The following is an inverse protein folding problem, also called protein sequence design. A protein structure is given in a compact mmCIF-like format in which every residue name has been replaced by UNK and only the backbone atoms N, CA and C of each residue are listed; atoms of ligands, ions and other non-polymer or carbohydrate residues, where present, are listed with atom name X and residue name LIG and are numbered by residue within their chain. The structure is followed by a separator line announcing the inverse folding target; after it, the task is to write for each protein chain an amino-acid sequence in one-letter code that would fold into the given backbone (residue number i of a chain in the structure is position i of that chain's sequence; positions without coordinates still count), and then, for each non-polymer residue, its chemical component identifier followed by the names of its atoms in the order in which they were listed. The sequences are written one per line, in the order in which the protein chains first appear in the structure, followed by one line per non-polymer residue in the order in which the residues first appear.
data_IF_934748738623
#
_entry.id   IF_934748738623
#
_cell.length_a   1.000
_cell.length_b   1.000
_cell.length_c   1.000
_cell.angle_alpha   90.00
_cell.angle_beta   90.00
_cell.angle_gamma   90.00
#
_symmetry.space_group_name_H-M   'P 1'
#
loop_
_entity.id
_entity.type
_entity.pdbx_description
1 polymer ?
#
# COMPACT_ATOMS: atom_id res chain seq x y z
N UNK A 1 -15.36 -42.35 -19.32
CA UNK A 1 -16.77 -41.33 -18.71
C UNK A 1 -15.69 -40.93 -17.88
N UNK A 2 -15.25 -41.42 -16.76
CA UNK A 2 -15.03 -41.59 -15.68
C UNK A 2 -14.15 -40.65 -15.23
N UNK A 3 -12.61 -40.79 -16.37
CA UNK A 3 -11.49 -39.97 -16.71
C UNK A 3 -11.74 -38.64 -17.48
N UNK A 4 -12.56 -38.21 -18.01
CA UNK A 4 -12.70 -37.17 -19.14
C UNK A 4 -13.67 -36.19 -17.67
N UNK A 5 -14.37 -36.74 -17.01
CA UNK A 5 -14.94 -35.77 -16.01
C UNK A 5 -13.91 -35.66 -15.12
N UNK A 6 -12.97 -36.29 -14.66
CA UNK A 6 -12.02 -36.08 -13.71
C UNK A 6 -10.82 -35.08 -14.17
N UNK A 7 -10.64 -35.26 -15.78
CA UNK A 7 -9.60 -34.50 -16.69
C UNK A 7 -10.46 -32.64 -16.32
N UNK A 8 -11.89 -32.45 -16.68
CA UNK A 8 -12.58 -31.61 -16.92
C UNK A 8 -12.45 -30.83 -15.46
N UNK A 9 -13.00 -31.56 -14.23
CA UNK A 9 -13.25 -30.96 -12.62
C UNK A 9 -11.39 -30.47 -12.56
N UNK A 10 -10.16 -31.33 -13.06
CA UNK A 10 -8.99 -30.78 -13.10
C UNK A 10 -8.27 -29.39 -13.22
N UNK A 11 -8.75 -29.55 -14.49
CA UNK A 11 -8.44 -28.58 -15.19
C UNK A 11 -9.42 -26.81 -14.94
N UNK A 12 -10.71 -27.45 -14.75
CA UNK A 12 -11.57 -25.98 -14.28
C UNK A 12 -11.19 -26.06 -12.51
N UNK A 13 -10.73 -26.43 -11.81
CA UNK A 13 -9.80 -26.69 -10.37
C UNK A 13 -8.44 -25.31 -11.18
N UNK A 14 -7.98 -25.88 -11.67
CA UNK A 14 -6.28 -25.73 -11.87
C UNK A 14 -6.94 -23.90 -12.20
N UNK A 15 -7.92 -23.93 -13.57
CA UNK A 15 -7.97 -22.67 -14.11
C UNK A 15 -8.16 -21.36 -13.20
N UNK A 16 -9.81 -22.35 -12.16
CA UNK A 16 -10.01 -21.40 -10.87
C UNK A 16 -9.17 -20.87 -9.68
N UNK A 17 -8.02 -21.81 -9.84
CA UNK A 17 -6.95 -21.40 -8.92
C UNK A 17 -6.16 -20.50 -9.53
N UNK A 18 -5.68 -20.88 -10.94
CA UNK A 18 -4.32 -19.76 -11.52
C UNK A 18 -5.03 -18.58 -11.89
N UNK A 19 -6.95 -18.34 -11.51
CA UNK A 19 -7.40 -16.87 -11.83
C UNK A 19 -7.77 -16.32 -10.33
N UNK A 20 -7.74 -17.23 -9.19
CA UNK A 20 -7.68 -16.52 -7.88
C UNK A 20 -5.76 -16.41 -7.55
N UNK A 21 -4.89 -17.17 -8.09
CA UNK A 21 -3.86 -16.81 -8.18
C UNK A 21 -3.21 -15.18 -8.63
N UNK A 22 -3.94 -14.79 -10.19
CA UNK A 22 -4.12 -13.70 -10.75
C UNK A 22 -4.57 -12.94 -9.78
N UNK A 23 -4.41 -12.43 -8.55
CA UNK A 23 -4.65 -11.75 -7.36
C UNK A 23 -4.55 -10.20 -8.24
N UNK A 24 -5.29 -9.70 -8.57
CA UNK A 24 -5.24 -8.64 -9.68
C UNK A 24 -4.21 -7.16 -8.76
N UNK A 25 -3.18 -7.71 -8.59
CA UNK A 25 -2.33 -6.72 -8.31
C UNK A 25 -2.00 -5.20 -8.91
N UNK A 26 -2.71 -4.43 -8.64
CA UNK A 26 -2.34 -3.05 -9.63
C UNK A 26 -0.92 -2.70 -10.59
N UNK A 27 -1.12 -3.38 -11.74
CA UNK A 27 0.57 -3.44 -12.37
C UNK A 27 1.06 -1.76 -12.76
N UNK A 28 -0.30 -1.04 -12.80
CA UNK A 28 0.00 0.18 -13.49
C UNK A 28 0.82 1.10 -12.15
N UNK A 29 2.01 1.73 -12.44
CA UNK A 29 2.30 2.69 -11.15
C UNK A 29 1.36 3.79 -11.33
N UNK A 30 0.82 4.62 -10.22
CA UNK A 30 0.03 5.33 -9.58
C UNK A 30 0.32 6.55 -8.77
N UNK A 31 -0.29 7.78 -8.63
CA UNK A 31 -0.24 8.86 -7.75
C UNK A 31 -1.98 9.27 -7.91
N UNK A 32 -1.92 10.67 -6.67
CA UNK A 32 -2.49 10.95 -6.23
C UNK A 32 -4.41 10.42 -6.18
N UNK A 33 -3.88 9.29 -5.89
CA UNK A 33 -5.53 8.33 -5.24
C UNK A 33 -6.07 8.77 -3.85
N UNK A 34 -6.95 8.86 -3.48
CA UNK A 34 -7.15 8.70 -2.42
C UNK A 34 -7.16 7.45 -1.71
N UNK A 35 -6.91 7.77 -0.06
CA UNK A 35 -6.55 6.44 0.64
C UNK A 35 -7.58 6.46 2.16
N UNK A 36 -7.90 5.55 2.77
CA UNK A 36 -8.44 5.28 4.09
C UNK A 36 -8.95 4.02 4.83
N UNK A 37 -8.60 3.84 6.06
CA UNK A 37 -8.47 2.92 6.74
C UNK A 37 -10.11 2.79 7.05
N UNK A 38 -10.62 1.81 6.99
CA UNK A 38 -11.99 1.20 7.80
C UNK A 38 -11.89 -0.12 8.01
N UNK A 39 -12.68 -0.46 8.83
CA UNK A 39 -12.62 -2.02 9.65
C UNK A 39 -11.34 -3.09 9.33
N UNK A 40 -10.17 -2.59 9.69
CA UNK A 40 -9.07 -3.13 9.75
C UNK A 40 -8.56 -3.56 8.13
N UNK A 41 -8.51 -2.81 6.99
CA UNK A 41 -8.30 -2.56 5.77
C UNK A 41 -8.07 -1.14 5.69
N UNK A 42 -6.92 -1.33 4.51
CA UNK A 42 -6.45 -0.08 4.01
C UNK A 42 -7.51 -0.10 2.28
N UNK A 43 -8.18 0.76 2.47
CA UNK A 43 -8.66 1.23 1.26
C UNK A 43 -8.08 2.03 0.03
N UNK A 44 -8.02 2.01 -1.18
CA UNK A 44 -7.16 3.16 -1.95
C UNK A 44 -8.28 3.02 -3.21
N UNK A 45 -8.35 4.58 -3.92
CA UNK A 45 -8.92 4.48 -5.31
C UNK A 45 -9.02 5.87 -5.72
N UNK A 46 -9.18 5.98 -7.09
CA UNK A 46 -9.11 6.94 -7.75
C UNK A 46 -7.64 7.10 -8.00
N UNK A 47 -7.28 8.45 -8.65
CA UNK A 47 -6.00 8.48 -8.90
C UNK A 47 -5.59 8.41 -10.70
N UNK A 48 -3.97 8.60 -11.06
CA UNK A 48 -4.06 8.64 -12.04
C UNK A 48 -3.69 7.25 -12.36
N UNK A 49 -2.92 6.50 -13.45
CA UNK A 49 -2.07 5.29 -13.96
C UNK A 49 -1.62 5.49 -15.29
N UNK A 50 -0.32 5.10 -15.79
CA UNK A 50 0.30 5.45 -16.77
C UNK A 50 1.76 5.61 -16.63
N UNK A 51 2.75 5.05 -17.83
CA UNK A 51 4.12 5.44 -17.78
C UNK A 51 4.01 7.16 -17.05
N UNK A 52 4.85 7.28 -16.95
CA UNK A 52 5.68 8.79 -16.54
C UNK A 52 5.34 10.21 -17.74
N UNK A 53 5.32 9.36 -19.30
CA UNK A 53 5.56 10.32 -20.73
C UNK A 53 4.21 10.08 -21.27
N UNK A 54 3.35 11.10 -21.18
CA UNK A 54 2.21 11.84 -22.49
C UNK A 54 0.50 11.33 -22.06
N UNK A 55 0.09 10.32 -21.27
CA UNK A 55 -0.95 10.13 -21.31
C UNK A 55 -1.48 9.75 -19.71
N UNK A 56 -1.93 10.47 -19.03
CA UNK A 56 -2.53 10.83 -17.82
C UNK A 56 -3.99 10.21 -18.14
N UNK A 57 -3.84 9.19 -18.06
CA UNK A 57 -4.98 8.07 -17.45
C UNK A 57 -6.19 8.18 -16.34
N UNK A 58 -6.85 9.17 -15.77
CA UNK A 58 -7.77 9.04 -14.59
C UNK A 58 -8.25 7.31 -14.70
N UNK A 59 -8.12 6.84 -13.23
CA UNK A 59 -8.62 5.53 -13.22
C UNK A 59 -9.53 5.70 -11.98
N UNK A 60 -10.79 4.56 -12.19
CA UNK A 60 -11.93 4.61 -11.17
C UNK A 60 -11.35 3.36 -10.26
N UNK A 61 -10.23 2.82 -10.49
CA UNK A 61 -10.01 1.67 -9.64
C UNK A 61 -9.93 1.60 -8.46
N UNK A 62 -11.04 0.51 -7.44
CA UNK A 62 -10.96 0.60 -5.76
C UNK A 62 -10.56 -0.54 -5.09
N UNK A 63 -9.71 -0.86 -4.27
CA UNK A 63 -9.37 -1.87 -4.05
C UNK A 63 -8.95 -1.70 -2.33
N UNK A 64 -8.71 -2.70 -1.58
CA UNK A 64 -7.86 -3.02 -0.22
C UNK A 64 -6.81 -3.76 0.31
N UNK A 65 -6.35 -3.27 0.98
CA UNK A 65 -5.38 -4.29 1.74
C UNK A 65 -5.70 -4.64 3.15
N UNK A 66 -5.91 -5.90 3.62
CA UNK A 66 -6.05 -6.73 4.62
C UNK A 66 -5.28 -6.63 5.35
N UNK A 67 -5.29 -5.34 6.86
CA UNK A 67 -4.32 -5.31 7.61
C UNK A 67 -4.54 -6.40 8.93
N UNK A 68 -5.25 -7.70 8.73
CA UNK A 68 -5.45 -8.66 9.97
C UNK A 68 -4.82 -9.77 9.05
N UNK A 69 -3.70 -9.71 8.09
CA UNK A 69 -3.28 -10.69 7.42
C UNK A 69 -1.93 -10.13 7.55
N UNK A 70 -0.34 -10.84 8.10
CA UNK A 70 0.80 -10.70 7.86
C UNK A 70 0.64 -10.72 6.42
N UNK A 71 2.36 -9.85 6.02
CA UNK A 71 2.67 -10.18 4.63
C UNK A 71 4.11 -9.12 4.29
N UNK A 72 4.68 -9.74 3.42
CA UNK A 72 6.02 -9.12 2.85
C UNK A 72 5.92 -7.99 2.08
N UNK A 73 6.98 -7.08 1.78
CA UNK A 73 6.71 -5.72 0.87
C UNK A 73 7.81 -6.53 -0.42
N UNK A 74 8.78 -7.25 0.22
CA UNK A 74 9.58 -7.91 -0.90
C UNK A 74 9.59 -8.95 -1.56
N UNK A 75 7.71 -9.64 -1.24
CA UNK A 75 7.50 -10.41 -2.25
C UNK A 75 5.81 -9.99 -2.98
N UNK A 76 5.71 -9.55 -3.88
CA UNK A 76 4.28 -9.48 -4.18
C UNK A 76 3.13 -10.50 -3.90
N UNK A 77 3.24 -11.66 -3.82
CA UNK A 77 2.37 -12.55 -3.72
C UNK A 77 1.72 -12.36 -2.61
N UNK A 78 2.49 -11.86 -1.47
CA UNK A 78 2.00 -12.03 -0.20
C UNK A 78 0.97 -10.99 0.00
N UNK A 79 0.35 -10.12 -0.30
CA UNK A 79 0.41 -8.74 -0.40
C UNK A 79 -1.36 -9.13 -0.36
N UNK A 80 -2.24 -8.99 1.24
CA UNK A 80 -3.32 -9.56 1.05
C UNK A 80 -4.25 -8.59 0.50
N UNK A 81 -4.74 -8.60 -1.07
CA UNK A 81 -4.88 -7.47 -1.57
C UNK A 81 -7.01 -8.21 -2.23
N UNK A 82 -7.69 -6.92 -1.85
CA UNK A 82 -9.30 -7.43 -2.48
C UNK A 82 -9.52 -6.42 -3.43
N UNK A 83 -9.83 -6.71 -4.48
CA UNK A 83 -10.48 -6.06 -5.97
C UNK A 83 -12.02 -5.55 -4.98
N UNK A 84 -12.22 -4.28 -5.13
CA UNK A 84 -13.97 -4.22 -4.75
C UNK A 84 -14.36 -3.27 -6.16
N UNK A 85 -15.88 -3.19 -6.25
CA UNK A 85 -16.37 -2.41 -7.32
C UNK A 85 -16.04 -1.46 -7.71
N UNK A 86 -15.56 -0.66 -8.76
CA UNK A 86 -14.92 0.47 -9.38
C UNK A 86 -15.82 1.59 -8.71
N UNK A 87 -14.52 2.66 -8.47
CA UNK A 87 -15.44 3.95 -7.77
C UNK A 87 -16.36 4.33 -9.04
N UNK A 88 -17.83 5.31 -9.42
CA UNK A 88 -18.52 5.20 -10.11
C UNK A 88 -18.33 6.58 -11.35
N UNK A 89 -17.18 7.05 -10.86
CA UNK A 89 -16.56 8.08 -11.26
C UNK A 89 -14.83 8.08 -11.49
N UNK A 90 -14.21 8.40 -12.72
CA UNK A 90 -12.11 8.47 -12.26
C UNK A 90 -12.11 9.91 -12.41
N UNK A 91 -11.53 9.91 -11.55
CA UNK A 91 -10.98 11.46 -10.54
C UNK A 91 -9.16 10.91 -10.62
N UNK A 92 -8.49 12.14 -9.84
CA UNK A 92 -7.80 12.18 -9.39
C UNK A 92 -7.30 13.43 -8.27
N UNK A 93 -6.81 13.54 -7.72
CA UNK A 93 -6.70 13.94 -5.99
C UNK A 93 -7.61 14.46 -5.61
N UNK A 94 -8.70 13.19 -5.75
CA UNK A 94 -9.94 13.15 -4.77
C UNK A 94 -9.69 12.31 -3.39
N UNK A 95 -10.22 12.63 -2.36
CA UNK A 95 -10.33 11.94 -0.71
C UNK A 95 -11.34 10.73 -0.78
N UNK A 96 -10.72 9.71 0.26
CA UNK A 96 -11.72 8.67 0.26
C UNK A 96 -11.51 8.57 1.98
N UNK A 97 -12.53 8.95 2.54
CA UNK A 97 -12.81 9.03 4.13
C UNK A 97 -13.58 8.34 4.53
N UNK A 98 -13.14 7.48 5.51
CA UNK A 98 -14.44 6.20 6.01
C UNK A 98 -14.94 7.47 7.27
N UNK A 99 -16.39 6.95 7.35
CA UNK A 99 -17.11 7.57 8.56
C UNK A 99 -18.89 6.43 8.75
N UNK A 100 -18.68 6.19 9.65
CA UNK A 100 -19.87 6.14 10.42
C UNK A 100 -21.43 6.33 10.13
N UNK A 101 -22.05 5.81 9.17
CA UNK A 101 -23.36 6.52 8.74
C UNK A 101 -24.65 5.49 9.24
N UNK A 102 -26.01 5.51 8.98
CA UNK A 102 -27.18 4.58 9.22
C UNK A 102 -26.83 2.97 8.85
N UNK A 103 -25.89 3.01 8.02
CA UNK A 103 -25.32 1.22 7.23
C UNK A 103 -24.11 0.49 8.56
N UNK A 104 -23.74 1.63 9.41
CA UNK A 104 -22.78 0.64 10.24
C UNK A 104 -21.32 1.15 9.77
N UNK A 105 -21.69 2.23 8.22
CA UNK A 105 -20.32 2.37 7.82
C UNK A 105 -20.02 2.33 6.60
N UNK A 106 -19.36 3.46 6.11
CA UNK A 106 -18.99 3.91 4.15
C UNK A 106 -17.64 4.48 4.11
N UNK A 107 -17.26 4.19 3.29
CA UNK A 107 -15.72 5.26 2.52
C UNK A 107 -16.81 6.01 1.40
N UNK A 108 -16.48 7.06 2.17
CA UNK A 108 -16.72 8.09 1.11
C UNK A 108 -15.67 8.52 0.54
N UNK A 109 -16.12 9.05 -0.92
CA UNK A 109 -15.50 9.51 -2.22
C UNK A 109 -15.80 11.36 -2.01
N UNK A 110 -15.17 12.19 -2.38
CA UNK A 110 -14.94 13.77 -2.47
C UNK A 110 -14.45 14.59 -3.57
N UNK A 111 -14.85 15.01 -4.41
CA UNK A 111 -14.48 15.64 -5.36
C UNK A 111 -13.02 15.16 -6.06
N UNK A 112 -11.79 15.87 -6.24
CA UNK A 112 -11.19 15.52 -7.24
C UNK A 112 -11.21 16.20 -8.20
N UNK A 113 -10.16 16.42 -9.59
CA UNK A 113 -10.25 16.57 -10.22
C UNK A 113 -10.94 15.70 -11.48
N UNK A 114 -11.49 15.54 -12.03
CA UNK A 114 -12.48 14.37 -12.77
C UNK A 114 -12.05 14.62 -14.42
N UNK A 115 -12.26 13.31 -14.57
CA UNK A 115 -11.82 12.91 -15.90
C UNK A 115 -12.90 13.89 -17.04
N UNK A 116 -12.05 14.71 -17.88
CA UNK A 116 -13.16 15.57 -18.81
C UNK A 116 -13.99 15.17 -19.70
N UNK A 117 -14.11 13.92 -19.74
CA UNK A 117 -14.95 13.10 -20.53
C UNK A 117 -16.20 12.68 -19.89
N UNK A 118 -15.73 12.61 -18.39
CA UNK A 118 -17.10 12.29 -17.02
C UNK A 118 -16.90 13.03 -16.02
N UNK A 119 -17.22 14.22 -16.62
CA UNK A 119 -17.09 15.29 -15.87
C UNK A 119 -18.71 16.21 -14.93
N UNK A 120 -19.47 15.70 -15.65
CA UNK A 120 -20.95 16.03 -14.66
C UNK A 120 -21.25 14.78 -13.76
N UNK A 121 -21.77 15.57 -12.46
CA UNK A 121 -22.62 14.24 -11.50
C UNK A 121 -22.57 14.92 -10.13
N UNK A 122 -22.31 14.36 -9.16
CA UNK A 122 -22.32 14.56 -7.65
C UNK A 122 -20.86 14.60 -7.32
N UNK A 123 -20.80 15.44 -6.51
CA UNK A 123 -19.57 16.01 -5.53
C UNK A 123 -19.05 14.70 -4.67
N UNK A 124 -20.07 13.69 -3.99
CA UNK A 124 -19.92 12.70 -3.29
C UNK A 124 -20.60 11.68 -3.78
N UNK A 125 -20.19 10.71 -3.11
CA UNK A 125 -20.32 9.04 -3.49
C UNK A 125 -20.14 8.15 -2.07
N UNK A 126 -20.01 7.52 -1.86
CA UNK A 126 -20.20 6.55 -0.88
C UNK A 126 -20.34 4.89 -1.05
N UNK A 127 -19.41 4.01 -0.78
CA UNK A 127 -19.17 2.73 -0.63
C UNK A 127 -19.65 2.24 0.68
N UNK A 128 -20.55 1.63 0.68
CA UNK A 128 -21.51 0.66 2.11
C UNK A 128 -20.39 -0.47 2.12
N UNK A 129 -19.86 -0.30 3.53
CA UNK A 129 -19.11 -1.47 3.59
C UNK A 129 -19.98 -2.92 4.03
N UNK A 130 -21.40 -2.48 4.18
CA UNK A 130 -22.45 -3.42 4.36
C UNK A 130 -22.46 -4.30 3.06
N UNK A 131 -22.81 -3.19 1.58
CA UNK A 131 -23.24 -3.49 0.61
C UNK A 131 -22.14 -4.37 -0.69
N UNK A 132 -21.14 -3.80 -0.20
CA UNK A 132 -19.38 -3.66 -0.64
C UNK A 132 -19.83 -2.94 -2.17
N UNK A 133 -20.80 -2.07 -2.19
CA UNK A 133 -21.50 -1.32 -3.50
C UNK A 133 -21.00 0.26 -3.52
N UNK A 134 -20.76 0.92 -4.23
CA UNK A 134 -21.01 2.67 -4.62
C UNK A 134 -22.31 2.63 -4.84
N UNK A 135 -22.76 3.97 -4.11
CA UNK A 135 -24.23 4.90 -4.48
C UNK A 135 -23.59 5.93 -3.96
N UNK A 136 -24.48 7.08 -4.69
CA UNK A 136 -24.38 8.61 -4.45
C UNK A 136 -24.89 9.07 -3.07
N UNK A 137 -24.22 9.92 -2.67
CA UNK A 137 -24.41 10.43 -1.08
C UNK A 137 -24.74 11.87 -1.35
N UNK A 138 -26.24 11.90 -1.45
CA UNK A 138 -27.13 13.06 -1.99
C UNK A 138 -27.54 13.54 -0.55
N UNK A 139 -26.72 14.89 -0.36
CA UNK A 139 -27.16 15.81 0.83
C UNK A 139 -28.92 16.14 1.16
N UNK A 140 -29.47 15.65 2.50
CA UNK A 140 -30.75 15.51 2.60
C UNK A 140 -31.26 16.73 2.78
N UNK A 141 -30.21 17.91 2.81
CA UNK A 141 -30.89 19.30 2.92
C UNK A 141 -30.56 20.21 1.47
N UNK A 142 -30.70 19.17 0.48
CA UNK A 142 -30.80 19.83 -1.03
C UNK A 142 -29.39 20.38 -1.90
N UNK A 143 -28.51 20.73 -0.85
CA UNK A 143 -26.97 21.42 -1.05
C UNK A 143 -26.30 20.22 -1.78
N UNK A 144 -25.92 21.32 -3.16
CA UNK A 144 -25.30 19.99 -3.81
C UNK A 144 -23.98 20.32 -3.34
N UNK A 145 -22.60 19.68 -3.63
CA UNK A 145 -20.92 20.05 -3.23
C UNK A 145 -20.84 20.11 -5.25
N UNK A 146 -19.59 20.72 -5.57
CA UNK A 146 -19.27 21.40 -6.57
C UNK A 146 -19.11 19.40 -7.08
N UNK A 147 -18.80 18.96 -8.30
CA UNK A 147 -18.50 17.74 -8.70
C UNK A 147 -16.81 17.62 -8.82
N UNK A 148 -16.21 18.81 -8.92
CA UNK A 148 -14.73 19.26 -9.03
C UNK A 148 -13.88 19.97 -8.40
N UNK A 149 -13.33 19.59 -7.35
CA UNK A 149 -12.04 20.00 -6.68
C UNK A 149 -11.14 21.26 -7.32
N UNK A 150 -11.49 22.11 -6.79
CA UNK A 150 -10.40 23.69 -6.93
C UNK A 150 -8.61 23.51 -6.87
N UNK A 151 -8.16 21.94 -6.12
CA UNK A 151 -7.19 21.70 -5.34
C UNK A 151 -7.27 20.40 -5.17
N UNK A 152 -6.23 19.57 -4.92
CA UNK A 152 -5.92 18.64 -4.28
C UNK A 152 -6.50 18.39 -3.23
N UNK A 153 -7.51 17.45 -2.31
CA UNK A 153 -8.36 17.64 -0.88
C UNK A 153 -7.80 16.55 -0.46
N UNK A 154 -7.33 16.77 0.96
CA UNK A 154 -8.02 15.68 1.93
C UNK A 154 -9.02 15.74 2.64
N UNK A 155 -9.27 14.58 3.36
CA UNK A 155 -10.27 14.91 4.32
C UNK A 155 -9.95 14.28 5.22
N UNK A 156 -10.65 14.68 6.42
CA UNK A 156 -10.66 14.02 8.03
C UNK A 156 -12.31 13.99 8.13
N UNK A 157 -11.87 12.73 9.76
CA UNK A 157 -13.60 13.00 10.19
C UNK A 157 -13.00 13.40 11.68
N UNK A 158 -14.01 13.90 12.53
CA UNK A 158 -14.10 13.59 13.88
C UNK A 158 -13.84 12.43 14.63
N UNK A 159 -13.56 12.85 15.78
CA UNK A 159 -13.55 11.77 16.85
C UNK A 159 -14.57 10.54 17.14
N UNK A 160 -15.94 10.79 16.40
CA UNK A 160 -16.73 9.88 16.37
C UNK A 160 -16.75 9.42 14.57
N UNK A 161 -16.33 9.52 13.96
CA UNK A 161 -16.37 8.90 12.79
C UNK A 161 -17.50 9.42 11.61
N UNK A 162 -18.63 10.40 12.45
CA UNK A 162 -19.64 10.22 11.66
C UNK A 162 -19.78 12.14 10.83
N UNK A 163 -18.48 13.09 10.90
CA UNK A 163 -18.63 14.56 10.54
C UNK A 163 -17.51 14.83 9.72
N UNK A 164 -17.28 14.47 8.44
CA UNK A 164 -16.02 14.52 7.57
C UNK A 164 -16.29 16.29 7.08
N UNK A 165 -14.81 16.28 7.18
CA UNK A 165 -13.89 18.03 6.94
C UNK A 165 -13.61 17.80 5.76
N UNK A 166 -14.04 18.11 4.79
CA UNK A 166 -13.22 18.38 3.31
C UNK A 166 -13.02 20.32 3.28
N UNK A 167 -11.30 20.31 2.63
CA UNK A 167 -10.86 21.58 3.06
C UNK A 167 -10.74 21.70 1.71
N UNK A 168 -11.19 22.57 0.01
CA UNK A 168 -10.95 22.85 -0.84
C UNK A 168 -10.28 24.33 -0.72
N UNK A 169 -9.09 24.14 -1.28
CA UNK A 169 -8.69 26.12 -1.12
C UNK A 169 -9.01 27.30 -0.08
N UNK A 170 -10.13 27.25 0.13
CA UNK A 170 -10.63 28.52 1.37
C UNK A 170 -12.24 27.96 1.85
N UNK A 171 -12.57 27.19 1.07
CA UNK A 171 -14.08 26.37 0.93
C UNK A 171 -13.63 25.46 1.85
N UNK A 172 -14.15 25.46 3.31
CA UNK A 172 -14.79 24.48 4.22
C UNK A 172 -16.01 23.45 3.91
N UNK A 173 -15.44 21.94 3.89
CA UNK A 173 -17.08 21.25 3.51
C UNK A 173 -17.60 20.41 4.63
N UNK A 174 -18.21 20.68 5.58
CA UNK A 174 -18.55 19.89 6.47
C UNK A 174 -20.09 19.12 6.41
N UNK A 175 -19.79 17.73 6.13
CA UNK A 175 -20.40 16.84 6.16
C UNK A 175 -20.63 15.53 7.36
N UNK A 176 -22.25 15.55 7.54
CA UNK A 176 -22.64 14.39 8.56
C UNK A 176 -23.41 13.49 7.46
N UNK A 177 -22.55 12.68 8.17
CA UNK A 177 -22.51 10.72 7.59
C UNK A 177 -23.72 10.59 7.95
N UNK A 178 -24.17 10.81 9.35
CA UNK A 178 -25.57 10.05 9.73
C UNK A 178 -27.03 11.10 9.33
N UNK A 179 -26.41 11.71 9.39
CA UNK A 179 -28.04 13.18 9.28
C UNK A 179 -28.06 13.28 7.87
N UNK A 180 -26.66 13.11 6.83
CA UNK A 180 -26.68 13.09 5.28
C UNK A 180 -26.91 14.71 5.11
N UNK A 181 -25.96 15.84 6.25
CA UNK A 181 -26.31 17.45 5.73
C UNK A 181 -24.99 17.68 5.88
N UNK A 182 -24.88 18.39 4.53
CA UNK A 182 -23.69 19.12 4.12
C UNK A 182 -23.72 20.69 4.11
N UNK A 183 -22.73 20.99 5.03
CA UNK A 183 -22.52 22.44 5.25
C UNK A 183 -21.02 23.21 4.43
N UNK A 184 -21.81 24.59 3.90
CA UNK A 184 -20.54 24.69 2.56
C UNK A 184 -20.17 26.48 3.48
N UNK A 185 -18.61 26.31 4.02
CA UNK A 185 -18.74 27.93 4.71
C UNK A 185 -17.27 27.97 3.43
N UNK A 186 -17.55 29.17 2.61
CA UNK A 186 -16.56 29.77 1.72
C UNK A 186 -15.81 31.00 2.59
N UNK A 187 -14.26 31.06 2.31
CA UNK A 187 -14.23 32.30 2.52
C UNK A 187 -13.73 32.06 3.83
N UNK A 188 -13.80 31.10 5.04
CA UNK A 188 -13.56 31.38 6.29
C UNK A 188 -12.10 31.01 6.53
N UNK A 189 -11.24 30.62 5.97
CA UNK A 189 -10.06 30.63 6.24
C UNK A 189 -8.62 31.88 5.95
N UNK A 190 -7.64 32.19 6.95
CA UNK A 190 -7.17 33.47 6.88
C UNK A 190 -6.53 33.61 5.63
N UNK A 191 -6.09 31.96 4.27
CA UNK A 191 -5.16 32.32 3.05
C UNK A 191 -6.35 30.77 2.34
N UNK A 192 -5.89 31.37 1.04
CA UNK A 192 -5.77 29.89 0.29
C UNK A 192 -4.88 29.27 0.50
N UNK A 193 -5.07 27.73 0.37
CA UNK A 193 -4.44 26.66 0.14
C UNK A 193 -3.96 25.17 -0.92
N UNK A 194 -2.95 24.90 -1.38
CA UNK A 194 -3.02 23.95 -1.77
C UNK A 194 -1.73 22.87 -1.47
N UNK A 195 -1.88 21.67 -1.90
CA UNK A 195 -0.90 20.89 -2.07
C UNK A 195 -0.84 20.18 -0.75
N UNK A 196 -1.46 20.97 0.56
CA UNK A 196 -1.38 20.29 2.07
C UNK A 196 -1.76 19.23 2.21
N UNK A 197 -1.03 18.68 3.33
CA UNK A 197 -1.31 17.38 4.37
C UNK A 197 -2.46 17.61 5.16
N UNK A 198 -3.16 17.16 6.00
CA UNK A 198 -4.32 17.14 7.08
C UNK A 198 -4.20 15.93 7.92
N UNK A 199 -4.10 16.33 8.92
CA UNK A 199 -4.40 15.56 9.96
C UNK A 199 -5.55 15.70 11.23
N UNK A 200 -6.87 15.45 12.04
CA UNK A 200 -7.44 15.44 13.04
C UNK A 200 -6.54 15.10 13.89
N UNK A 201 -6.33 16.31 14.79
CA UNK A 201 -6.16 16.01 16.40
C UNK A 201 -7.08 15.55 17.32
N UNK A 202 -6.65 14.37 18.24
CA UNK A 202 -7.41 13.61 19.47
C UNK A 202 -8.37 14.92 20.37
N UNK A 203 -7.94 16.38 20.05
CA UNK A 203 -8.44 17.60 20.52
C UNK A 203 -9.45 18.48 19.79
N UNK A 204 -10.21 17.67 18.27
CA UNK A 204 -11.09 18.02 17.77
C UNK A 204 -10.59 18.99 16.67
N UNK A 205 -9.30 19.68 16.76
CA UNK A 205 -8.68 20.19 15.25
C UNK A 205 -8.04 19.71 14.67
N UNK A 206 -8.20 20.06 13.74
CA UNK A 206 -7.73 20.12 12.61
C UNK A 206 -6.37 20.65 11.98
N UNK A 207 -5.57 20.03 11.67
CA UNK A 207 -4.01 20.88 11.28
C UNK A 207 -3.90 20.50 9.88
N UNK A 208 -3.76 21.48 9.61
CA UNK A 208 -3.34 21.89 8.02
C UNK A 208 -1.72 22.24 7.58
N UNK A 209 -0.56 21.33 7.14
CA UNK A 209 0.21 20.76 7.31
C UNK A 209 1.09 21.35 5.68
N UNK A 210 1.98 22.40 5.99
CA UNK A 210 2.94 22.93 4.89
C UNK A 210 1.81 23.19 3.57
N UNK A 211 2.15 22.66 2.14
CA UNK A 211 1.50 23.46 0.83
C UNK A 211 2.22 24.23 0.29
N UNK A 212 1.73 25.56 -0.16
CA UNK A 212 1.52 26.55 -0.71
C UNK A 212 0.28 27.50 -0.70
N UNK A 213 0.46 28.72 -0.91
CA UNK A 213 -0.35 29.65 -0.33
C UNK A 213 -0.68 30.31 -2.08
N UNK A 214 -2.00 30.94 -1.88
CA UNK A 214 -2.26 31.38 -3.63
C UNK A 214 -2.75 32.33 -3.04
N UNK A 215 -2.55 34.13 -3.98
CA UNK A 215 -2.32 33.65 -5.82
C UNK A 215 -1.08 32.81 -5.84
N UNK A 216 0.06 33.39 -5.83
CA UNK A 216 1.58 32.99 -5.47
C UNK A 216 1.53 31.20 -5.12
N UNK A 217 2.05 30.61 -6.67
CA UNK A 217 1.82 28.99 -6.00
C UNK A 217 3.75 28.76 -5.60
N UNK A 218 4.33 30.17 -5.91
CA UNK A 218 5.79 29.81 -5.58
C UNK A 218 6.14 29.73 -3.94
N UNK A 219 4.80 30.38 -3.53
CA UNK A 219 5.17 30.59 -2.06
C UNK A 219 4.97 29.11 -1.01
N UNK A 220 5.98 28.58 -1.23
CA UNK A 220 5.32 27.46 -0.06
C UNK A 220 5.29 28.34 1.61
N UNK A 221 4.08 27.55 2.26
CA UNK A 221 4.27 28.09 3.84
C UNK A 221 5.33 27.36 4.48
N UNK A 222 5.71 28.11 5.45
CA UNK A 222 6.97 27.77 6.31
C UNK A 222 6.29 26.79 7.06
N UNK A 223 6.75 25.70 7.52
CA UNK A 223 6.36 24.24 8.69
C UNK A 223 6.32 24.91 9.43
N UNK A 224 7.21 25.59 10.31
CA UNK A 224 6.30 26.27 11.29
C UNK A 224 5.06 26.71 11.48
N UNK A 225 4.51 27.29 10.59
CA UNK A 225 3.21 27.32 10.52
C UNK A 225 2.61 26.57 10.50
N UNK A 226 1.28 26.33 11.32
CA UNK A 226 0.27 25.31 11.17
C UNK A 226 -1.59 26.05 11.32
N UNK A 227 -1.75 26.05 10.14
CA UNK A 227 -3.06 26.30 9.89
C UNK A 227 -3.59 25.56 10.73
N UNK A 228 -4.82 25.51 11.75
CA UNK A 228 -5.79 24.93 12.60
C UNK A 228 -6.89 25.48 12.29
N UNK A 229 -8.00 24.55 12.36
CA UNK A 229 -9.60 24.65 12.36
C UNK A 229 -9.86 23.73 13.74
N UNK A 230 -10.40 24.68 14.46
CA UNK A 230 -11.14 24.08 15.92
C UNK A 230 -12.62 24.06 15.44
N UNK A 231 -12.79 22.58 15.23
CA UNK A 231 -14.11 21.97 14.97
C UNK A 231 -15.49 22.45 16.18
N UNK A 232 -15.19 22.49 17.37
CA UNK A 232 -16.08 22.81 18.60
C UNK A 232 -16.43 24.76 18.26
N UNK A 233 -15.57 25.26 18.22
CA UNK A 233 -15.21 26.75 18.27
C UNK A 233 -15.74 27.57 16.29
N UNK A 234 -15.86 26.55 15.49
CA UNK A 234 -15.67 26.68 14.51
C UNK A 234 -14.76 27.75 13.94
N UNK A 235 -13.17 27.95 14.57
CA UNK A 235 -12.49 29.04 14.32
C UNK A 235 -11.58 28.58 13.75
N UNK A 236 -11.07 29.30 12.34
CA UNK A 236 -9.49 29.20 12.43
C UNK A 236 -8.81 29.95 13.07
N UNK A 237 -7.42 29.18 12.93
CA UNK A 237 -6.27 30.06 13.87
C UNK A 237 -4.80 29.46 12.85
N UNK A 238 -3.75 30.03 13.45
CA UNK A 238 -2.23 30.04 12.52
C UNK A 238 -1.11 29.86 14.25
N UNK A 239 -0.98 28.85 14.29
CA UNK A 239 -0.30 28.29 15.55
C UNK A 239 1.45 28.05 15.05
N UNK A 240 2.30 28.72 15.91
CA UNK A 240 3.92 28.19 15.14
C UNK A 240 4.10 27.19 16.01
N UNK A 241 4.80 26.11 15.45
CA UNK A 241 5.58 25.03 15.53
C UNK A 241 7.22 25.51 15.86
N UNK A 242 7.43 24.80 16.73
CA UNK A 242 9.08 24.67 16.89
C UNK A 242 9.29 23.78 16.70
N UNK A 243 10.94 23.56 17.21
CA UNK A 243 11.65 22.15 17.45
C UNK A 243 12.36 22.31 15.97
N UNK A 244 12.79 21.38 15.33
CA UNK A 244 13.82 21.02 14.38
C UNK A 244 12.74 20.77 13.38
N UNK A 245 12.55 22.66 12.54
CA UNK A 245 11.90 22.73 11.70
C UNK A 245 12.29 22.11 10.47
N UNK A 246 11.43 21.06 8.98
CA UNK A 246 11.65 20.97 8.17
C UNK A 246 11.64 21.95 7.06
N UNK A 247 11.93 21.92 5.60
CA UNK A 247 12.06 22.79 4.99
C UNK A 247 10.15 22.73 4.39
N UNK A 248 9.91 24.17 4.04
CA UNK A 248 8.30 24.00 3.33
C UNK A 248 8.77 23.22 2.13
N UNK A 249 7.36 23.15 1.89
CA UNK A 249 7.31 21.76 0.78
C UNK A 249 5.74 21.89 0.57
N UNK A 250 5.35 20.90 -0.63
CA UNK A 250 4.16 20.54 -1.25
C UNK A 250 3.91 19.19 -1.58
N UNK A 251 3.03 18.97 -1.72
CA UNK A 251 2.74 17.54 -2.37
C UNK A 251 3.01 16.13 -1.18
N UNK A 252 3.42 16.63 -0.70
CA UNK A 252 3.78 15.64 0.60
C UNK A 252 2.78 15.05 1.01
N UNK A 253 2.34 13.90 2.19
CA UNK A 253 1.61 12.82 2.92
C UNK A 253 1.86 13.11 4.21
N UNK A 254 0.50 13.17 5.20
CA UNK A 254 0.66 13.30 6.70
C UNK A 254 0.03 12.41 6.74
N UNK A 255 0.42 11.61 8.08
CA UNK A 255 -1.04 10.57 8.64
C UNK A 255 -0.59 10.28 10.52
N UNK A 256 -2.06 10.77 11.32
CA UNK A 256 -1.52 10.54 12.49
C UNK A 256 -2.06 9.35 12.91
N UNK A 257 -0.54 9.00 13.94
CA UNK A 257 -0.72 7.52 14.60
C UNK A 257 -1.58 7.57 15.78
N UNK A 258 -2.26 6.71 16.34
CA UNK A 258 -3.23 5.98 17.12
C UNK A 258 -2.69 6.86 18.79
N UNK A 259 -1.11 6.98 19.24
CA UNK A 259 -0.39 7.95 19.95
C UNK A 259 -0.42 9.42 19.61
N UNK A 260 -0.55 10.02 18.73
CA UNK A 260 -1.40 10.75 18.44
C UNK A 260 0.05 11.83 17.69
N UNK A 261 0.96 11.38 17.28
CA UNK A 261 1.93 11.84 16.54
C UNK A 261 1.52 11.77 15.35
N UNK A 262 1.99 12.99 14.47
CA UNK A 262 1.68 13.21 12.78
C UNK A 262 3.13 12.62 12.30
N UNK A 263 3.04 11.61 11.43
CA UNK A 263 4.31 11.44 10.75
C UNK A 263 4.09 11.91 8.83
N UNK A 264 4.87 13.07 8.66
CA UNK A 264 5.34 13.56 7.26
C UNK A 264 6.26 12.77 6.67
N UNK A 265 6.02 12.19 5.17
CA UNK A 265 7.07 12.19 4.56
C UNK A 265 6.64 12.77 3.11
N UNK A 266 7.82 12.60 2.25
CA UNK A 266 8.07 13.32 0.91
C UNK A 266 7.65 14.79 0.70
N UNK A 267 7.58 14.88 -0.54
CA UNK A 267 7.28 16.52 -0.79
C UNK A 267 7.97 16.97 -1.60
N UNK A 268 7.82 18.03 -2.46
CA UNK A 268 8.52 18.52 -3.08
C UNK A 268 8.82 20.50 -2.78
N UNK A 269 10.01 20.75 -3.32
CA UNK A 269 9.83 22.57 -3.41
C UNK A 269 9.03 23.53 -3.83
N UNK A 270 8.26 22.58 -4.33
CA UNK A 270 6.87 23.29 -5.16
C UNK A 270 7.51 24.83 -6.25
N UNK A 271 9.34 24.38 -6.84
CA UNK A 271 9.50 25.39 -7.74
C UNK A 271 8.97 25.17 -9.14
N UNK A 272 7.98 25.74 -9.43
CA UNK A 272 7.21 25.57 -10.69
C UNK A 272 7.84 26.33 -11.72
N UNK A 273 9.17 26.62 -11.46
CA UNK A 273 10.28 27.33 -12.70
C UNK A 273 11.04 26.61 -13.04
N UNK A 274 11.46 25.51 -11.83
CA UNK A 274 12.56 24.75 -12.34
C UNK A 274 11.95 23.09 -13.20
N UNK A 275 13.03 23.19 -14.05
CA UNK A 275 13.25 21.69 -14.85
C UNK A 275 12.94 20.60 -14.32
N UNK A 276 13.59 20.54 -13.25
CA UNK A 276 12.76 19.32 -12.28
C UNK A 276 12.14 19.40 -11.01
N UNK A 277 11.41 18.99 -10.23
CA UNK A 277 11.30 19.42 -8.98
C UNK A 277 11.93 18.29 -8.13
N UNK A 278 12.37 19.43 -7.02
CA UNK A 278 12.96 18.50 -6.08
C UNK A 278 12.80 18.38 -4.89
N UNK A 279 12.73 17.19 -3.93
CA UNK A 279 12.50 17.07 -3.46
C UNK A 279 13.12 17.35 -2.03
N UNK A 280 12.14 17.86 -1.25
CA UNK A 280 12.61 18.80 0.06
C UNK A 280 12.98 18.10 1.15
N UNK A 281 14.54 18.62 1.93
CA UNK A 281 15.03 17.50 3.27
C UNK A 281 14.34 18.42 4.48
N UNK A 282 14.02 17.16 5.60
CA UNK A 282 14.15 15.98 5.25
C UNK A 282 12.98 15.12 4.45
N UNK A 283 13.18 14.26 4.12
CA UNK A 283 12.29 13.57 3.37
C UNK A 283 11.35 12.83 4.80
N UNK A 284 11.72 12.82 6.15
CA UNK A 284 10.73 12.21 6.79
C UNK A 284 10.67 13.52 8.18
N UNK A 285 9.81 13.52 8.56
CA UNK A 285 9.62 14.28 9.42
C UNK A 285 8.69 13.95 10.48
N UNK A 286 8.71 13.97 12.12
CA UNK A 286 7.18 13.97 12.80
C UNK A 286 6.89 15.34 13.96
N UNK A 287 5.75 15.40 13.47
CA UNK A 287 4.63 16.69 14.61
C UNK A 287 4.17 16.15 15.64
N UNK A 288 4.65 16.70 16.65
CA UNK A 288 4.01 16.18 18.10
C UNK A 288 2.79 17.32 18.34
N UNK A 289 1.40 17.54 18.91
CA UNK A 289 0.97 18.61 19.30
C UNK A 289 0.85 18.11 21.23
N UNK A 290 1.79 19.46 22.17
CA UNK A 290 2.15 18.56 22.96
C UNK A 290 1.44 19.83 24.27
N UNK A 291 1.08 19.87 25.20
CA UNK A 291 0.87 21.50 26.03
C UNK A 291 0.45 22.45 25.28
N UNK A 292 -0.48 21.95 24.14
CA UNK A 292 -1.23 23.35 23.63
C UNK A 292 -0.31 23.54 22.33
N UNK A 293 1.00 23.35 22.12
CA UNK A 293 2.37 23.45 21.00
C UNK A 293 2.67 22.32 20.13
N UNK A 294 2.77 22.76 18.83
CA UNK A 294 3.42 21.81 18.07
C UNK A 294 4.73 21.93 17.98
N UNK A 295 5.40 20.61 17.97
CA UNK A 295 6.86 20.99 18.01
C UNK A 295 7.19 19.55 17.15
N UNK A 296 8.17 20.22 16.03
CA UNK A 296 8.64 19.36 15.35
C UNK A 296 9.68 18.58 15.54
N UNK A 297 10.15 17.28 15.06
CA UNK A 297 11.38 16.44 14.77
C UNK A 297 11.98 15.88 13.77
N UNK A 298 13.33 15.30 13.22
CA UNK A 298 13.26 14.88 12.34
C UNK A 298 14.28 14.53 12.34
N UNK A 299 13.89 13.00 13.33
CA UNK A 299 14.70 11.57 13.60
C UNK A 299 15.42 11.19 12.25
N UNK A 300 16.22 10.48 12.07
CA UNK A 300 16.72 9.55 11.07
C UNK A 300 16.05 8.72 11.22
N UNK A 301 15.91 7.99 9.55
CA UNK A 301 15.05 6.88 9.48
C UNK A 301 15.48 6.37 8.16
N UNK A 302 16.08 5.17 9.15
CA UNK A 302 17.23 3.87 8.98
C UNK A 302 16.53 2.74 8.18
N UNK A 303 17.70 2.60 6.99
CA UNK A 303 17.88 1.45 6.53
C UNK A 303 16.51 1.54 5.14
N UNK A 304 16.63 2.54 4.63
CA UNK A 304 15.94 2.85 3.13
C UNK A 304 17.44 2.21 2.17
N UNK A 305 16.67 1.30 1.34
CA UNK A 305 17.82 0.85 0.34
C UNK A 305 17.89 1.71 -1.07
N UNK A 306 18.55 2.58 -0.88
CA UNK A 306 18.76 3.99 -2.17
C UNK A 306 18.51 3.26 -3.79
N UNK A 307 18.71 1.96 -3.94
CA UNK A 307 18.57 1.71 -5.10
C UNK A 307 17.35 0.93 -5.62
N UNK A 308 16.55 0.99 -5.06
CA UNK A 308 14.66 1.00 -5.34
C UNK A 308 14.28 1.69 -6.61
N UNK A 309 14.68 1.43 -7.52
CA UNK A 309 14.29 1.76 -8.52
C UNK A 309 13.02 2.53 -8.78
N UNK A 310 12.33 3.32 -8.93
CA UNK A 310 10.64 3.67 -9.16
C UNK A 310 9.35 2.76 -9.64
N UNK A 311 9.44 1.43 -8.82
CA UNK A 311 8.75 0.61 -9.69
C UNK A 311 7.90 0.26 -8.55
N UNK A 312 6.49 0.42 -7.88
CA UNK A 312 5.90 -0.38 -7.46
C UNK A 312 6.06 -0.75 -6.23
N UNK A 313 6.85 -0.32 -5.35
CA UNK A 313 7.08 -0.60 -3.68
C UNK A 313 6.45 -0.03 -2.97
N UNK A 314 5.74 -1.06 -1.64
CA UNK A 314 5.42 -0.57 -0.28
C UNK A 314 6.70 -0.48 0.90
N UNK A 315 6.43 0.57 0.77
CA UNK A 315 7.68 0.89 1.80
C UNK A 315 6.72 0.65 3.69
N UNK A 316 7.24 -0.03 4.22
CA UNK A 316 6.45 0.52 5.50
C UNK A 316 7.38 0.99 6.60
N UNK A 317 7.11 1.97 7.18
CA UNK A 317 8.49 2.25 8.50
C UNK A 317 7.87 1.98 9.78
N UNK A 318 8.53 1.17 10.28
CA UNK A 318 7.91 0.85 12.06
C UNK A 318 8.32 2.69 12.62
N UNK A 319 7.34 2.35 13.47
CA UNK A 319 6.86 3.77 14.38
C UNK A 319 7.07 3.45 16.11
N UNK A 320 7.17 2.20 16.10
CA UNK A 320 6.72 1.70 17.79
C UNK A 320 8.02 2.40 18.41
N UNK A 321 9.49 2.89 18.11
CA UNK A 321 10.63 3.37 18.67
C UNK A 321 10.36 4.91 18.12
N UNK A 322 10.29 5.39 19.30
CA UNK A 322 10.47 7.08 19.18
C UNK A 322 11.74 7.90 18.94
N UNK A 323 12.81 6.68 19.02
CA UNK A 323 14.69 6.98 19.15
C UNK A 323 14.79 6.44 17.33
N UNK A 324 14.60 5.77 17.31
CA UNK A 324 15.11 4.44 16.02
C UNK A 324 14.08 4.37 14.77
N UNK A 325 13.42 5.23 14.01
CA UNK A 325 12.01 4.75 13.00
C UNK A 325 13.11 4.33 12.03
N UNK A 326 12.93 2.98 11.11
CA UNK A 326 13.64 2.37 10.58
C UNK A 326 12.48 1.71 9.25
N UNK A 327 12.60 1.55 7.94
CA UNK A 327 11.84 0.72 7.16
C UNK A 327 12.15 -0.74 7.65
N UNK A 328 10.81 -1.29 7.44
CA UNK A 328 10.82 -2.91 8.06
C UNK A 328 10.29 -3.29 6.16
N UNK A 329 10.33 -4.75 6.34
CA UNK A 329 9.63 -5.36 4.75
C UNK A 329 8.64 -6.36 5.35
N UNK A 330 8.38 -6.47 6.32
CA UNK A 330 7.61 -7.19 7.41
C UNK A 330 6.27 -6.71 7.75
N UNK A 331 5.16 -6.78 7.62
CA UNK A 331 3.86 -5.99 8.33
C UNK A 331 3.26 -7.59 9.04
N UNK A 332 3.30 -7.41 10.22
CA UNK A 332 2.45 -8.19 11.52
C UNK A 332 1.43 -7.22 11.98
N UNK A 333 0.43 -7.81 12.12
CA UNK A 333 -1.11 -7.45 12.73
C UNK A 333 -0.77 -7.21 14.02
N UNK A 334 -1.21 -6.24 14.81
CA UNK A 334 -1.25 -6.02 16.22
C UNK A 334 -2.07 -7.49 16.48
N UNK A 335 -1.20 -8.65 17.57
CA UNK A 335 -1.87 -9.48 18.28
C UNK A 335 -1.90 -10.70 17.62
N UNK A 336 -1.32 -10.96 16.50
CA UNK A 336 -1.02 -11.89 15.60
C UNK A 336 -0.10 -12.84 16.97
N UNK A 337 -0.54 -13.78 17.27
CA UNK A 337 -0.08 -15.16 17.22
C UNK A 337 0.21 -16.24 16.38
N UNK A 338 1.62 -16.33 16.28
CA UNK A 338 2.27 -17.51 15.16
C UNK A 338 1.55 -19.27 15.57
N UNK A 339 1.17 -19.47 14.93
CA UNK A 339 0.33 -21.21 14.81
C UNK A 339 1.42 -21.89 15.30
N UNK A 340 0.95 -22.71 16.03
CA UNK A 340 1.90 -23.58 17.70
C UNK A 340 2.24 -24.50 16.05
N UNK A 341 3.89 -24.94 16.61
CA UNK A 341 4.52 -26.06 15.36
C UNK A 341 3.58 -27.28 15.73
N UNK A 342 3.42 -27.74 14.39
CA UNK A 342 2.87 -29.16 14.12
C UNK A 342 3.46 -30.05 15.02
N UNK A 343 2.42 -31.05 16.42
CA UNK A 343 3.16 -31.94 16.97
C UNK A 343 4.45 -33.00 16.17
N UNK A 344 5.41 -32.83 16.87
CA UNK A 344 6.55 -33.73 16.48
C UNK A 344 6.29 -34.92 15.83
N UNK A 345 6.50 -35.87 14.15
CA UNK A 345 5.36 -36.79 14.22
C UNK A 345 6.30 -37.90 14.88
N UNK A 346 5.37 -39.02 15.48
CA UNK A 346 5.76 -39.93 15.69
C UNK A 346 7.24 -40.51 15.29
N UNK A 347 7.95 -41.26 16.44
CA UNK A 347 9.08 -41.64 15.59
C UNK A 347 8.87 -42.93 14.95
N UNK A 348 9.65 -43.12 13.21
CA UNK A 348 9.34 -44.15 12.63
C UNK A 348 9.70 -45.27 13.21
N UNK A 349 9.14 -46.01 12.64
CA UNK A 349 9.50 -47.13 12.82
C UNK A 349 10.70 -47.85 11.71
N UNK A 350 11.57 -48.11 12.97
CA UNK A 350 13.27 -48.63 12.20
C UNK A 350 13.25 -49.52 11.32
N UNK A 351 13.52 -49.34 10.21
CA UNK A 351 13.60 -49.96 9.25
C UNK A 351 14.05 -51.59 8.87
N UNK A 352 13.05 -52.36 8.94
CA UNK A 352 13.45 -53.35 8.48
C UNK A 352 14.18 -53.63 6.64
N UNK A 353 15.16 -54.34 7.03
CA UNK A 353 16.09 -54.54 5.47
C UNK A 353 14.77 -55.13 4.41
N UNK A 354 14.64 -54.40 3.66
CA UNK A 354 13.68 -54.53 2.04
C UNK A 354 14.36 -56.01 1.58
N UNK A 355 13.73 -56.98 1.02
CA UNK A 355 14.49 -58.23 0.11
C UNK A 355 15.40 -57.70 -0.94
N UNK A 356 14.93 -55.93 -1.52
CA UNK A 356 15.23 -55.83 -2.10
C UNK A 356 17.04 -55.51 -2.61
N UNK A 357 17.37 -55.05 -1.53
CA UNK A 357 19.00 -54.83 -1.61
C UNK A 357 20.04 -55.85 -1.76
N UNK A 358 18.99 -57.28 -1.36
CA UNK A 358 20.04 -58.38 -1.54
C UNK A 358 20.00 -58.72 -3.04
N UNK A 359 18.88 -58.50 -3.50
CA UNK A 359 19.05 -58.69 -5.14
C UNK A 359 19.91 -58.20 -5.63
N UNK A 360 19.78 -56.88 -5.74
CA UNK A 360 20.92 -55.69 -6.59
C UNK A 360 22.46 -56.34 -6.08
N UNK A 361 22.80 -56.60 -5.51
CA UNK A 361 24.66 -56.91 -4.76
C UNK A 361 24.51 -58.14 -5.23
N UNK A 362 23.93 -58.78 -5.85
CA UNK A 362 24.37 -60.12 -6.36
C UNK A 362 24.52 -60.28 -7.76
N UNK A 363 23.47 -59.36 -8.60
CA UNK A 363 23.77 -58.72 -9.84
C UNK A 363 24.96 -58.20 -10.39
N UNK A 364 25.16 -57.53 -9.35
CA UNK A 364 26.30 -56.24 -9.33
C UNK A 364 27.84 -57.09 -9.58
N UNK A 365 27.84 -58.35 -8.86
CA UNK A 365 29.24 -59.52 -8.08
C UNK A 365 29.31 -60.36 -9.31
N UNK A 366 28.16 -60.87 -9.96
CA UNK A 366 28.00 -61.19 -11.12
C UNK A 366 28.75 -60.94 -12.34
N UNK A 367 28.71 -59.43 -12.91
CA UNK A 367 28.78 -58.89 -13.93
C UNK A 367 29.84 -58.16 -13.67
N UNK A 368 30.60 -57.54 -12.47
CA UNK A 368 32.11 -57.92 -12.20
C UNK A 368 33.65 -59.04 -12.61
N UNK A 369 32.60 -60.00 -12.40
CA UNK A 369 33.36 -61.28 -12.47
C UNK A 369 33.73 -61.47 -14.12
N UNK A 370 32.68 -61.66 -14.47
CA UNK A 370 32.75 -61.72 -16.26
C UNK A 370 33.66 -60.77 -16.77
N UNK A 371 33.59 -59.49 -16.28
CA UNK A 371 34.45 -58.43 -16.84
C UNK A 371 35.70 -58.86 -16.61
N UNK A 372 35.96 -59.12 -14.85
CA UNK A 372 37.50 -59.41 -14.99
C UNK A 372 38.00 -60.55 -15.59
N UNK A 373 37.34 -61.46 -15.72
CA UNK A 373 37.41 -62.58 -17.16
C UNK A 373 38.45 -62.87 -18.29
N UNK A 374 36.96 -61.29 -18.69
CA UNK A 374 37.34 -61.20 -20.32
C UNK A 374 38.59 -60.57 -20.43
N UNK A 375 38.72 -59.80 -19.25
CA UNK A 375 40.19 -58.79 -19.54
C UNK A 375 41.45 -59.45 -18.92
N UNK A 376 41.19 -60.77 -18.35
CA UNK A 376 42.39 -62.11 -18.13
C UNK A 376 42.81 -62.56 -19.14
N UNK A 377 41.39 -63.06 -19.83
CA UNK A 377 41.35 -63.76 -21.23
C UNK A 377 42.14 -62.84 -22.56
N UNK A 378 42.30 -61.43 -22.45
CA UNK A 378 42.32 -60.36 -23.44
C UNK A 378 44.08 -60.59 -22.90
N UNK A 379 44.54 -60.39 -22.25
CA UNK A 379 45.88 -60.28 -21.76
C UNK A 379 46.64 -61.32 -21.79
N UNK A 380 45.98 -62.57 -21.28
CA UNK A 380 46.46 -63.96 -21.98
C UNK A 380 46.38 -63.65 -23.64
N UNK A 381 45.68 -63.46 -24.40
CA UNK A 381 45.80 -63.99 -25.82
C UNK A 381 47.25 -62.56 -26.05
N UNK A 382 47.81 -61.79 -25.40
CA UNK A 382 48.41 -60.25 -25.61
C UNK A 382 50.11 -61.85 -25.32
N UNK A 383 50.05 -61.91 -24.14
CA UNK A 383 51.38 -63.01 -24.02
C UNK A 383 51.97 -63.11 -25.16
N UNK A 384 50.99 -64.08 -25.58
CA UNK A 384 51.01 -65.58 -26.51
C UNK A 384 51.10 -64.81 -28.21
N UNK A 385 51.53 -63.71 -28.61
CA UNK A 385 52.02 -63.06 -29.60
C UNK A 385 53.23 -62.26 -30.12
N UNK A 386 53.92 -62.76 -29.25
CA UNK A 386 55.13 -62.26 -28.68
C UNK A 386 56.61 -63.34 -28.64
N UNK A 387 56.19 -64.47 -28.88
CA UNK A 387 57.44 -65.90 -28.65
C UNK A 387 57.41 -65.74 -29.87
N UNK A 388 58.89 -65.52 -30.48
CA UNK A 388 59.63 -66.11 -31.35
C UNK A 388 60.24 -67.36 -31.36
N UNK A 389 59.84 -68.40 -32.59
CA UNK A 389 60.46 -70.05 -32.38
C UNK A 389 61.78 -69.78 -32.32
N UNK A 390 62.81 -70.09 -31.63
CA UNK A 390 64.73 -71.11 -31.80
C UNK A 390 64.19 -72.41 -32.96
N UNK A 391 64.90 -72.60 -33.41
CA UNK A 391 65.51 -73.73 -34.13
C UNK A 391 65.72 -74.89 -33.62
N UNK A 392 65.61 -75.85 -33.46
CA UNK A 392 66.50 -77.02 -32.46
C UNK A 392 67.02 -77.55 -33.77
N UNK A 393 68.55 -78.08 -33.34
CA UNK A 393 69.31 -79.17 -33.71
C UNK A 393 68.76 -80.52 -34.55
#
# INVERSE_FOLDING_TARGET
MKITILIIKLTIIINVTLITFTIAQPTNIRCCHGSTIANNRLYIGGGTIGPEYNETVFTDDFFSLDLTVQFNTSSPFNIPYKVHPNIIVKSNANTLVYAIDNEGGSIYFFGGFRDPENSEGNGIYRYSLKYDDWAEAIPANGIKMPAISTTKIVGVTDRNNNTIYIFDNSTMYIFNATEKFLYIFPNLAPYHIYYYATAMLKTGVIAYIGGGKAPNKLYNIPMNEILTYDTYLSKWDIRNASGIIPEPRQGHSASIAPDGRIFMYGGYDGDEDAEESNGSYPSFAVLEFTNNEFVWSTPDLIGRNKTHHRVNTIDLIDISNKSAYKFVTNFIPPGYVPPAPPPSPPPSPSPSPSKIIIIASVLGSVGALIIIGCILFWIRRYQYRNVIPTPSD
#
